data_IF_463899060554
#
_entry.id   IF_463899060554
#
_cell.length_a   1.000
_cell.length_b   1.000
_cell.length_c   1.000
_cell.angle_alpha   90.00
_cell.angle_beta   90.00
_cell.angle_gamma   90.00
#
_symmetry.space_group_name_H-M   'P 1'
#
loop_
_entity.id
_entity.type
_entity.pdbx_description
1 polymer ?
#
# COMPACT_ATOMS: atom_id res chain seq x y z
N UNK A 1 21.52 -51.34 12.20
CA UNK A 1 21.94 -49.86 13.15
C UNK A 1 21.87 -48.78 11.84
N UNK A 2 20.67 -48.53 11.28
CA UNK A 2 20.91 -47.57 10.47
C UNK A 2 19.80 -46.16 10.59
N UNK A 3 20.67 -45.46 10.32
CA UNK A 3 19.75 -43.90 10.70
C UNK A 3 18.36 -43.41 10.06
N UNK A 4 18.10 -42.88 10.76
CA UNK A 4 16.29 -42.24 10.57
C UNK A 4 16.69 -40.73 9.94
N UNK A 5 16.52 -40.85 8.74
CA UNK A 5 16.77 -39.26 8.28
C UNK A 5 15.68 -38.56 8.46
N UNK A 6 16.38 -37.53 9.42
CA UNK A 6 14.78 -36.41 9.70
C UNK A 6 15.02 -35.29 7.89
N UNK A 7 13.87 -35.77 7.59
CA UNK A 7 13.62 -34.95 6.00
C UNK A 7 13.21 -33.68 6.54
N UNK A 8 12.68 -33.14 7.48
CA UNK A 8 12.01 -31.71 8.04
C UNK A 8 13.25 -30.91 8.10
N UNK A 9 14.17 -31.06 9.27
CA UNK A 9 15.19 -30.68 9.53
C UNK A 9 15.71 -29.35 8.29
N UNK A 10 16.24 -30.15 6.93
CA UNK A 10 16.85 -29.60 6.02
C UNK A 10 15.65 -28.49 5.36
N UNK A 11 13.98 -28.51 5.25
CA UNK A 11 13.98 -27.44 5.03
C UNK A 11 13.79 -26.21 5.80
N UNK A 12 13.32 -26.04 6.72
CA UNK A 12 12.91 -25.69 7.56
C UNK A 12 14.67 -24.66 8.10
N UNK A 13 15.86 -25.13 7.72
CA UNK A 13 17.00 -24.78 7.67
C UNK A 13 16.92 -23.64 6.57
N UNK A 14 16.64 -24.20 4.99
CA UNK A 14 17.08 -23.56 3.66
C UNK A 14 15.77 -22.36 3.83
N UNK A 15 14.31 -22.67 4.60
CA UNK A 15 13.57 -20.97 4.57
C UNK A 15 14.07 -20.16 5.22
N UNK A 16 14.79 -20.41 6.89
CA UNK A 16 15.31 -19.56 7.19
C UNK A 16 16.98 -18.99 7.01
N UNK A 17 17.45 -19.38 5.75
CA UNK A 17 18.24 -18.82 5.03
C UNK A 17 17.50 -17.82 4.11
N UNK A 18 16.78 -18.28 3.16
CA UNK A 18 15.73 -17.54 2.41
C UNK A 18 15.33 -16.03 3.05
N UNK A 19 15.08 -16.49 4.05
CA UNK A 19 13.97 -15.43 4.65
C UNK A 19 15.08 -14.08 5.43
N UNK A 20 16.67 -15.23 5.84
CA UNK A 20 18.16 -13.89 6.54
C UNK A 20 18.44 -13.59 5.12
N UNK A 21 18.24 -14.14 3.84
CA UNK A 21 18.80 -13.64 2.70
C UNK A 21 18.25 -12.44 1.70
N UNK A 22 16.53 -12.59 2.39
CA UNK A 22 15.84 -11.45 2.08
C UNK A 22 15.44 -10.48 2.57
N UNK A 23 16.17 -10.62 4.22
CA UNK A 23 16.52 -9.55 5.38
C UNK A 23 17.45 -8.68 4.73
N UNK A 24 18.44 -9.50 4.43
CA UNK A 24 20.26 -9.40 4.31
C UNK A 24 19.66 -8.19 2.53
N UNK A 25 19.04 -8.51 1.59
CA UNK A 25 18.89 -7.69 0.45
C UNK A 25 18.29 -6.17 0.75
N UNK A 26 17.77 -6.27 1.82
CA UNK A 26 17.28 -4.78 2.52
C UNK A 26 17.98 -4.37 3.15
N UNK A 27 18.55 -4.84 3.58
CA UNK A 27 19.75 -3.46 4.46
C UNK A 27 20.36 -2.83 3.58
N UNK A 28 20.57 -2.54 2.27
CA UNK A 28 21.40 -1.86 1.52
C UNK A 28 20.17 -0.12 1.22
N UNK A 29 18.99 -0.58 1.44
CA UNK A 29 18.27 0.05 1.09
C UNK A 29 17.69 1.19 2.06
N UNK A 30 18.26 0.75 3.78
CA UNK A 30 18.34 1.55 4.73
C UNK A 30 19.36 2.66 5.06
N UNK A 31 20.41 2.41 3.91
CA UNK A 31 21.36 2.82 4.16
C UNK A 31 21.57 4.32 2.94
N UNK A 32 20.49 4.05 3.06
CA UNK A 32 20.12 5.47 1.67
C UNK A 32 19.55 6.41 2.43
N UNK A 33 19.42 7.65 1.95
CA UNK A 33 18.82 8.72 2.88
C UNK A 33 17.28 8.50 2.38
N UNK A 34 16.19 7.76 3.26
CA UNK A 34 14.85 7.94 3.34
C UNK A 34 14.07 8.90 3.80
N UNK A 35 13.05 8.88 3.21
CA UNK A 35 12.51 10.02 3.83
C UNK A 35 10.87 9.82 4.11
N UNK A 36 10.71 10.23 4.87
CA UNK A 36 9.52 9.82 5.34
C UNK A 36 8.37 11.01 5.54
N UNK A 37 7.39 10.89 4.56
CA UNK A 37 6.24 12.46 4.81
C UNK A 37 4.55 11.65 4.60
N UNK A 38 4.20 12.07 5.43
CA UNK A 38 2.71 12.08 5.64
C UNK A 38 1.64 12.57 6.30
N UNK A 39 0.80 11.93 6.42
CA UNK A 39 -0.68 12.77 7.10
C UNK A 39 -1.57 11.87 7.22
N UNK A 40 -1.98 12.27 9.14
CA UNK A 40 -2.83 11.50 9.49
C UNK A 40 -3.72 12.51 9.96
N UNK A 41 -5.19 12.21 9.81
CA UNK A 41 -5.99 12.74 10.15
C UNK A 41 -7.15 12.22 10.79
N UNK A 42 -7.67 12.91 11.94
CA UNK A 42 -8.49 11.60 12.73
C UNK A 42 -9.71 13.30 12.95
N UNK A 43 -10.96 12.13 12.74
CA UNK A 43 -11.81 12.98 12.40
C UNK A 43 -13.75 12.86 13.42
N UNK A 44 -14.39 12.99 13.72
CA UNK A 44 -15.16 12.58 15.02
C UNK A 44 -16.75 13.16 14.79
N UNK A 45 -17.41 12.49 14.57
CA UNK A 45 -18.64 13.18 13.98
C UNK A 45 -19.43 12.54 14.83
N UNK A 46 -20.98 13.25 15.55
CA UNK A 46 -22.18 12.31 16.47
C UNK A 46 -23.22 13.75 15.34
N UNK A 47 -24.06 13.04 15.15
CA UNK A 47 -25.14 13.38 14.42
C UNK A 47 -26.32 12.52 14.34
N UNK A 48 -27.58 13.15 14.12
CA UNK A 48 -29.26 12.07 13.98
C UNK A 48 -29.55 12.00 12.52
N UNK A 49 -29.85 10.55 12.61
CA UNK A 49 -30.08 10.21 11.14
C UNK A 49 -31.57 9.79 11.37
N UNK A 50 -32.68 10.02 10.32
CA UNK A 50 -33.75 9.57 10.44
C UNK A 50 -33.88 8.42 9.49
N UNK A 51 -34.01 7.13 9.77
CA UNK A 51 -33.95 5.87 8.87
C UNK A 51 -35.46 5.81 8.50
N UNK A 52 -36.36 6.45 9.42
CA UNK A 52 -38.01 6.01 8.65
C UNK A 52 -39.01 6.92 9.25
N UNK A 53 -39.64 6.79 9.01
CA UNK A 53 -40.93 7.95 9.56
C UNK A 53 -41.17 7.74 11.03
N UNK A 54 -40.82 8.62 11.36
CA UNK A 54 -40.83 9.09 12.93
C UNK A 54 -39.74 8.10 13.82
N UNK A 55 -39.03 7.68 13.32
CA UNK A 55 -38.10 7.27 13.74
C UNK A 55 -36.25 7.47 13.41
N UNK A 56 -36.18 8.17 14.16
CA UNK A 56 -34.65 8.44 14.66
C UNK A 56 -33.59 8.02 15.10
N UNK A 57 -32.09 7.86 14.72
CA UNK A 57 -31.05 7.21 15.56
C UNK A 57 -30.17 8.19 15.41
N UNK A 58 -29.45 8.36 16.78
CA UNK A 58 -27.98 8.86 17.21
C UNK A 58 -26.98 8.09 16.39
N UNK A 59 -26.02 8.88 15.72
CA UNK A 59 -25.03 8.21 15.17
C UNK A 59 -23.73 8.86 15.45
N UNK A 60 -22.84 7.61 15.95
CA UNK A 60 -21.39 8.58 16.55
C UNK A 60 -20.40 7.99 15.47
N UNK A 61 -19.79 8.67 15.00
CA UNK A 61 -19.00 7.93 13.64
C UNK A 61 -17.32 8.77 14.08
N UNK A 62 -16.37 7.75 14.06
CA UNK A 62 -14.78 8.00 13.98
C UNK A 62 -14.15 7.52 12.71
N UNK A 63 -13.58 8.51 12.20
CA UNK A 63 -12.30 8.43 10.70
C UNK A 63 -10.93 8.42 11.04
N UNK A 64 -10.03 7.73 10.76
CA UNK A 64 -8.92 7.62 10.55
C UNK A 64 -8.49 7.58 9.12
N UNK A 65 -7.83 8.47 8.80
CA UNK A 65 -7.07 8.97 7.30
C UNK A 65 -5.64 8.54 7.47
N UNK A 66 -5.27 8.11 6.92
CA UNK A 66 -3.55 7.97 6.63
C UNK A 66 -3.27 7.55 5.15
N UNK A 67 -2.09 8.98 4.94
CA UNK A 67 -1.66 8.95 3.35
C UNK A 67 -0.09 9.41 3.83
N UNK A 68 0.54 8.04 3.32
CA UNK A 68 1.97 7.96 3.89
C UNK A 68 2.39 7.87 2.33
N UNK A 69 3.91 8.46 2.36
CA UNK A 69 5.24 8.80 1.37
C UNK A 69 6.42 7.70 1.76
N UNK A 70 7.19 6.40 1.88
CA UNK A 70 8.29 6.44 2.72
C UNK A 70 9.26 6.13 1.20
N UNK A 71 10.22 6.60 1.31
CA UNK A 71 11.06 5.85 0.95
C UNK A 71 12.16 7.16 0.34
N UNK A 72 13.61 6.56 -0.69
CA UNK A 72 14.21 7.69 -1.30
C UNK A 72 13.62 8.41 -2.22
N UNK A 73 14.77 8.64 -3.65
CA UNK A 73 15.16 9.22 -4.82
C UNK A 73 14.23 8.11 -5.84
N UNK A 74 15.18 7.05 -5.69
CA UNK A 74 14.89 5.50 -6.21
C UNK A 74 13.32 5.07 -5.82
N UNK A 75 13.58 4.60 -4.73
CA UNK A 75 12.17 3.53 -4.44
C UNK A 75 11.72 4.21 -3.32
N UNK A 76 10.37 3.96 -3.40
CA UNK A 76 8.94 4.77 -3.26
C UNK A 76 7.93 4.17 -2.45
N UNK A 77 7.14 3.57 -1.60
CA UNK A 77 5.94 3.22 -1.08
C UNK A 77 5.23 4.06 -1.21
N UNK A 78 4.46 4.23 -1.67
CA UNK A 78 2.73 5.07 -1.24
C UNK A 78 1.74 4.71 -0.84
N UNK A 79 0.92 4.91 0.58
CA UNK A 79 0.11 4.28 0.80
C UNK A 79 -0.97 5.11 0.91
N UNK A 80 -2.68 5.14 0.97
CA UNK A 80 -3.41 5.82 1.30
C UNK A 80 -4.52 5.49 1.83
N UNK A 81 -5.43 5.23 3.04
CA UNK A 81 -6.67 4.47 3.63
C UNK A 81 -7.20 5.05 4.34
N UNK A 82 -8.19 4.43 5.02
CA UNK A 82 -8.93 5.20 5.93
C UNK A 82 -9.60 4.06 7.00
N UNK A 83 -9.60 4.17 8.32
CA UNK A 83 -10.44 3.31 8.84
C UNK A 83 -11.64 4.44 9.43
N UNK A 84 -12.26 3.64 9.78
CA UNK A 84 -14.05 4.07 9.99
C UNK A 84 -14.14 3.32 11.01
N UNK A 85 -14.94 3.27 11.82
CA UNK A 85 -15.84 2.52 13.32
C UNK A 85 -17.11 3.59 13.43
N UNK A 86 -18.12 2.97 13.62
CA UNK A 86 -19.30 3.26 14.23
C UNK A 86 -18.90 2.80 16.04
N UNK A 87 -19.59 4.35 16.50
CA UNK A 87 -19.75 4.54 18.05
C UNK A 87 -21.10 4.31 18.62
N UNK A 88 -22.04 4.32 17.86
CA UNK A 88 -23.66 4.49 18.16
C UNK A 88 -24.00 3.04 18.46
N UNK A 89 -23.33 1.85 18.20
CA UNK A 89 -24.16 0.53 18.24
C UNK A 89 -22.87 -0.26 18.69
N UNK A 90 -23.34 -0.87 19.71
CA UNK A 90 -22.93 -2.11 20.94
C UNK A 90 -22.26 -3.50 19.53
N UNK A 91 -22.86 -3.40 18.33
CA UNK A 91 -22.06 -4.05 17.42
C UNK A 91 -20.55 -4.73 17.39
N UNK A 92 -20.32 -5.83 18.17
CA UNK A 92 -18.65 -6.24 17.80
C UNK A 92 -18.42 -6.14 16.28
N UNK A 93 -17.50 -5.18 15.89
CA UNK A 93 -17.43 -5.76 14.76
C UNK A 93 -17.52 -4.59 13.08
N UNK A 94 -18.34 -3.45 13.62
CA UNK A 94 -18.42 -2.40 12.64
C UNK A 94 -17.14 -1.62 12.23
N UNK A 95 -16.03 -1.74 12.44
CA UNK A 95 -14.79 -1.27 12.01
C UNK A 95 -14.61 -1.71 10.38
N UNK A 96 -14.52 -0.43 9.85
CA UNK A 96 -14.07 -0.68 8.27
C UNK A 96 -12.77 -0.07 7.81
N UNK A 97 -11.97 -0.72 7.20
CA UNK A 97 -10.81 0.00 6.69
C UNK A 97 -10.65 -0.01 4.89
N UNK A 98 -10.31 1.11 4.18
CA UNK A 98 -10.40 1.25 2.94
C UNK A 98 -9.03 1.49 2.41
N UNK A 99 -8.59 0.81 1.78
CA UNK A 99 -7.28 0.97 0.99
C UNK A 99 -7.58 1.58 -0.35
N UNK A 100 -7.36 2.86 -0.56
CA UNK A 100 -7.02 3.62 -1.93
C UNK A 100 -6.01 3.43 -2.99
N UNK A 101 -4.92 3.51 -1.95
CA UNK A 101 -4.12 2.85 -3.00
C UNK A 101 -2.95 2.40 -2.55
N UNK A 102 -2.11 1.34 -2.61
CA UNK A 102 -0.73 0.65 -2.29
C UNK A 102 0.00 0.21 -3.23
N UNK A 103 1.12 1.37 -3.59
CA UNK A 103 2.14 1.21 -4.55
C UNK A 103 3.51 1.28 -4.14
N UNK A 104 4.13 0.45 -4.73
CA UNK A 104 5.42 0.51 -4.75
C UNK A 104 6.07 1.03 -6.49
N UNK A 105 7.01 2.36 -6.18
CA UNK A 105 7.26 2.81 -7.50
C UNK A 105 8.71 2.68 -7.14
N UNK A 106 9.45 2.19 -8.70
CA UNK A 106 10.75 2.48 -8.94
C UNK A 106 11.32 3.02 -9.76
N UNK A 107 11.96 4.07 -9.35
CA UNK A 107 12.72 5.24 -10.45
C UNK A 107 13.91 4.82 -10.97
N UNK A 108 14.14 5.27 -11.96
CA UNK A 108 15.67 5.45 -12.91
C UNK A 108 16.26 3.83 -13.12
N UNK A 109 15.41 2.83 -13.25
CA UNK A 109 16.57 1.69 -13.28
C UNK A 109 16.89 1.71 -14.67
N UNK A 110 18.02 1.01 -14.77
CA UNK A 110 18.89 2.03 -15.47
C UNK A 110 19.09 3.11 -16.87
N UNK A 111 18.69 3.99 -15.88
CA UNK A 111 18.76 5.56 -16.32
C UNK A 111 17.49 5.77 -17.26
N UNK A 112 16.92 4.87 -17.41
CA UNK A 112 15.72 5.22 -18.51
C UNK A 112 14.19 4.82 -17.71
N UNK A 113 13.75 3.73 -17.08
CA UNK A 113 12.60 3.18 -17.22
C UNK A 113 12.38 3.55 -15.46
N UNK A 114 10.99 3.60 -15.69
CA UNK A 114 10.55 3.81 -14.12
C UNK A 114 9.46 2.58 -14.25
N UNK A 115 9.39 2.04 -13.11
CA UNK A 115 8.39 0.94 -12.94
C UNK A 115 7.28 1.36 -11.41
N UNK A 116 6.25 1.44 -11.60
CA UNK A 116 5.37 0.98 -10.48
C UNK A 116 4.07 0.08 -10.23
N UNK A 117 4.13 -0.32 -9.59
CA UNK A 117 3.34 -1.82 -9.07
C UNK A 117 2.22 -1.56 -7.99
N UNK A 118 1.22 -1.97 -8.12
CA UNK A 118 0.17 -2.01 -7.19
C UNK A 118 -1.15 -1.18 -7.29
N UNK A 119 -1.70 -0.76 -6.44
CA UNK A 119 -2.63 -0.04 -6.46
C UNK A 119 -2.96 1.55 -6.21
N UNK A 120 -2.82 1.86 -7.95
CA UNK A 120 -2.13 3.14 -8.25
C UNK A 120 -2.62 4.28 -9.20
N UNK A 121 -3.49 5.41 -9.12
CA UNK A 121 -4.36 6.24 -9.77
C UNK A 121 -3.38 6.91 -11.07
N UNK A 122 -4.35 6.66 -12.03
CA UNK A 122 -3.46 6.62 -13.40
C UNK A 122 -4.52 7.66 -14.32
N UNK A 123 -3.81 7.96 -14.78
CA UNK A 123 -4.52 9.58 -15.95
C UNK A 123 -3.70 9.17 -17.42
N UNK A 124 -4.88 9.20 -18.41
CA UNK A 124 -4.87 8.62 -19.57
C UNK A 124 -5.16 9.54 -20.78
N UNK A 125 -5.19 10.40 -20.21
CA UNK A 125 -5.57 11.60 -20.85
C UNK A 125 -7.34 11.80 -21.12
N UNK A 126 -7.74 11.21 -21.74
CA UNK A 126 -9.57 10.57 -21.42
C UNK A 126 -10.19 10.10 -20.53
N UNK A 127 -9.24 9.74 -19.54
CA UNK A 127 -9.55 9.74 -18.01
C UNK A 127 -8.91 9.41 -16.92
N UNK A 128 -9.51 9.42 -15.77
CA UNK A 128 -8.73 9.56 -14.71
C UNK A 128 -9.23 8.20 -13.74
N UNK A 129 -8.60 7.37 -13.31
CA UNK A 129 -8.73 5.79 -12.41
C UNK A 129 -7.93 5.37 -11.61
N UNK A 130 -8.27 4.52 -10.92
CA UNK A 130 -7.44 3.84 -10.31
C UNK A 130 -7.53 2.55 -10.56
N UNK A 131 -5.80 2.10 -11.19
CA UNK A 131 -5.65 0.50 -11.37
C UNK A 131 -4.87 -0.25 -10.50
N UNK A 132 -5.48 -1.31 -10.53
CA UNK A 132 -4.22 -2.42 -10.00
C UNK A 132 -4.20 -3.53 -10.78
N UNK A 133 -2.16 -2.88 -10.64
CA UNK A 133 -1.68 -3.38 -11.46
C UNK A 133 -0.42 -2.95 -12.06
N UNK A 134 0.52 -2.51 -12.93
CA UNK A 134 1.66 -2.67 -13.50
C UNK A 134 1.61 -1.03 -14.04
N UNK A 135 2.84 -0.23 -14.08
CA UNK A 135 3.01 0.91 -14.71
C UNK A 135 3.97 1.02 -15.33
N UNK A 136 4.67 0.98 -16.36
CA UNK A 136 6.06 1.21 -17.07
C UNK A 136 6.30 3.11 -17.86
N UNK A 137 7.20 3.06 -17.24
CA UNK A 137 7.56 4.75 -18.81
C UNK A 137 8.80 4.65 -18.55
N UNK A 138 9.27 4.59 -19.88
CA UNK A 138 10.56 4.41 -20.93
C UNK A 138 10.70 5.87 -21.42
N UNK A 139 11.90 5.99 -21.37
CA UNK A 139 12.60 7.79 -21.26
C UNK A 139 13.49 6.71 -22.99
N UNK A 140 12.51 7.01 -24.30
CA UNK A 140 13.14 6.76 -25.01
C UNK A 140 14.50 7.55 -25.36
N UNK A 141 14.08 9.05 -25.27
CA UNK A 141 15.04 10.14 -25.88
C UNK A 141 15.19 11.03 -25.09
N UNK A 142 15.63 12.16 -25.15
CA UNK A 142 15.63 13.91 -24.17
C UNK A 142 13.91 13.56 -24.59
N UNK A 143 13.66 13.73 -25.70
CA UNK A 143 12.32 14.28 -26.16
C UNK A 143 10.72 12.96 -26.05
N UNK A 144 10.97 11.96 -26.20
CA UNK A 144 10.05 11.13 -26.03
C UNK A 144 10.38 10.36 -24.85
N UNK A 145 8.95 9.83 -24.63
CA UNK A 145 8.95 9.48 -23.18
C UNK A 145 7.32 8.39 -23.57
N UNK A 146 7.47 7.00 -23.24
CA UNK A 146 6.52 6.39 -23.51
C UNK A 146 5.70 5.68 -22.01
N UNK A 147 4.59 5.69 -21.85
CA UNK A 147 3.44 5.03 -20.64
C UNK A 147 2.63 3.98 -20.89
N UNK A 148 3.19 2.97 -20.69
CA UNK A 148 2.10 2.24 -20.28
C UNK A 148 1.89 1.71 -19.30
N UNK A 149 0.51 1.57 -18.73
CA UNK A 149 0.12 0.86 -17.63
C UNK A 149 -1.48 0.00 -17.82
N UNK A 150 -1.64 -1.34 -16.89
CA UNK A 150 -2.58 -2.09 -16.84
C UNK A 150 -2.55 -3.23 -15.72
N UNK A 151 -3.69 -3.71 -15.61
CA UNK A 151 -4.27 -4.73 -14.86
C UNK A 151 -5.25 -5.54 -14.91
#
# INVERSE_FOLDING_TARGET
MLGFFDHKGGFMIRLKWLFVAMLAALLPALLSAQTFSGRLTSSFYAYERSDSIGVNTGQARGYQTFQFDFGGKEVRLRTYGQLDRDFSTRLAGDGKARMYNLSLEWKNLAKRVDVQLGRQPVFSGGAVGTIDGAQIKVKASRWLRLKAFGG
#
